data_IF_022381879549
#
_entry.id   IF_022381879549
#
_cell.length_a   1.000
_cell.length_b   1.000
_cell.length_c   1.000
_cell.angle_alpha   90.00
_cell.angle_beta   90.00
_cell.angle_gamma   90.00
#
_symmetry.space_group_name_H-M   'P 1'
#
loop_
_entity.id
_entity.type
_entity.pdbx_description
1 polymer ?
#
# COMPACT_ATOMS: atom_id res chain seq x y z
N UNK A 1 21.85 22.05 2.39
CA UNK A 1 20.41 21.24 2.46
C UNK A 1 20.99 20.04 1.59
N UNK A 2 20.60 18.60 2.49
CA UNK A 2 20.92 17.46 1.89
C UNK A 2 19.75 17.29 0.96
N UNK A 3 20.12 16.80 -0.32
CA UNK A 3 19.30 15.56 -1.29
C UNK A 3 17.96 15.41 -0.60
N UNK A 4 18.71 14.35 0.92
CA UNK A 4 17.94 13.48 1.66
C UNK A 4 16.67 14.36 2.16
N UNK A 5 16.70 15.34 2.80
CA UNK A 5 15.77 16.33 3.10
C UNK A 5 15.05 16.92 2.35
N UNK A 6 15.10 16.76 1.30
CA UNK A 6 13.81 17.04 -0.23
C UNK A 6 12.87 15.86 -0.63
N UNK A 7 13.65 14.50 -0.84
CA UNK A 7 13.17 13.58 -0.48
C UNK A 7 11.99 13.31 0.59
N UNK A 8 12.21 13.43 1.98
CA UNK A 8 11.52 13.18 2.87
C UNK A 8 10.75 13.52 2.97
N UNK A 9 10.66 15.16 2.69
CA UNK A 9 9.72 16.53 2.81
C UNK A 9 8.62 15.49 1.93
N UNK A 10 9.11 15.35 0.51
CA UNK A 10 8.26 14.92 -0.66
C UNK A 10 7.44 13.61 0.07
N UNK A 11 8.05 13.00 0.56
CA UNK A 11 7.26 11.55 0.79
C UNK A 11 5.89 11.56 1.87
N UNK A 12 6.40 12.60 2.84
CA UNK A 12 5.71 12.93 3.39
C UNK A 12 4.32 13.46 3.16
N UNK A 13 4.17 14.74 1.77
CA UNK A 13 3.18 15.31 1.15
C UNK A 13 2.34 14.17 0.58
N UNK A 14 3.08 12.93 -0.05
CA UNK A 14 2.32 12.17 -0.74
C UNK A 14 0.93 11.11 0.35
N UNK A 15 1.78 11.01 1.76
CA UNK A 15 1.59 9.93 2.45
C UNK A 15 0.42 10.64 2.97
N UNK A 16 0.25 12.20 3.06
CA UNK A 16 -0.92 13.36 3.45
C UNK A 16 -2.06 13.50 2.77
N UNK A 17 -1.30 13.56 1.30
CA UNK A 17 -2.46 13.38 0.18
C UNK A 17 -3.57 11.72 0.06
N UNK A 18 -2.78 10.84 0.20
CA UNK A 18 -3.32 9.69 0.49
C UNK A 18 -3.93 9.37 1.25
N UNK A 19 -4.07 9.62 2.75
CA UNK A 19 -4.44 10.03 3.99
C UNK A 19 -5.62 10.76 4.07
N UNK A 20 -5.47 12.11 3.01
CA UNK A 20 -6.77 12.57 2.97
C UNK A 20 -7.85 12.05 1.60
N UNK A 21 -7.19 11.88 0.87
CA UNK A 21 -8.19 10.86 -0.50
C UNK A 21 -8.83 9.73 0.76
N UNK A 22 -8.08 8.91 1.28
CA UNK A 22 -8.90 7.85 2.24
C UNK A 22 -9.84 8.12 3.15
N UNK A 23 -9.96 9.85 3.77
CA UNK A 23 -10.69 9.96 4.92
C UNK A 23 -11.30 10.84 4.29
N UNK A 24 -11.29 11.09 2.92
CA UNK A 24 -12.72 11.78 1.94
C UNK A 24 -13.45 11.00 1.65
N UNK A 25 -14.96 11.69 1.73
CA UNK A 25 -16.31 10.95 1.68
C UNK A 25 -16.19 10.24 0.01
N UNK A 26 -15.48 8.81 0.01
CA UNK A 26 -15.74 8.00 -1.19
C UNK A 26 -15.92 6.68 0.10
N UNK A 27 -17.53 6.91 0.36
CA UNK A 27 -18.42 5.82 0.90
C UNK A 27 -18.48 4.52 -0.46
N UNK A 28 -17.86 4.71 -1.43
CA UNK A 28 -17.94 4.32 -3.06
C UNK A 28 -16.90 4.59 -3.77
N UNK A 29 -15.74 3.87 -3.12
CA UNK A 29 -14.35 3.72 -3.55
C UNK A 29 -14.97 2.15 -5.02
N UNK A 30 -14.94 2.57 -5.61
CA UNK A 30 -15.42 1.74 -6.96
C UNK A 30 -15.37 0.49 -7.15
N UNK A 31 -15.98 -0.86 -6.65
CA UNK A 31 -15.20 -1.98 -6.44
C UNK A 31 -14.16 -2.12 -7.54
N UNK A 32 -13.94 -1.27 -8.60
CA UNK A 32 -12.99 -1.44 -9.35
C UNK A 32 -11.65 -0.29 -8.98
N UNK A 33 -11.23 0.10 -8.07
CA UNK A 33 -10.26 1.08 -7.56
C UNK A 33 -9.95 -0.58 -6.14
N UNK A 34 -11.26 -0.66 -5.32
CA UNK A 34 -10.51 -1.75 -4.18
C UNK A 34 -9.77 -2.92 -5.41
N UNK A 35 -10.38 -3.60 -6.44
CA UNK A 35 -10.08 -4.78 -6.99
C UNK A 35 -9.09 -4.57 -7.92
N UNK A 36 -8.35 -2.95 -8.07
CA UNK A 36 -7.18 -2.64 -8.83
C UNK A 36 -5.88 -2.53 -7.80
N UNK A 37 -6.41 -2.68 -6.37
CA UNK A 37 -5.24 -2.63 -5.11
C UNK A 37 -5.39 -3.74 -4.80
N UNK A 38 -6.42 -4.92 -4.98
CA UNK A 38 -6.16 -6.17 -4.93
C UNK A 38 -5.43 -7.45 -5.89
N UNK A 39 -5.42 -6.68 -6.94
CA UNK A 39 -4.56 -7.30 -8.46
C UNK A 39 -3.41 -6.90 -7.85
N UNK A 40 -3.14 -5.28 -7.69
CA UNK A 40 -1.57 -5.36 -7.13
C UNK A 40 -1.02 -5.95 -6.12
N UNK A 41 -1.59 -6.19 -5.18
CA UNK A 41 -1.24 -6.80 -3.49
C UNK A 41 -0.94 -8.10 -4.22
N UNK A 42 -2.07 -9.04 -4.89
CA UNK A 42 -1.59 -10.74 -5.85
C UNK A 42 -0.35 -10.17 -6.56
N UNK A 43 -0.08 -9.18 -7.02
CA UNK A 43 1.31 -9.17 -8.41
C UNK A 43 2.44 -9.42 -7.00
N UNK A 44 2.29 -8.09 -5.98
CA UNK A 44 3.68 -7.62 -4.54
C UNK A 44 3.82 -9.38 -3.95
N UNK A 45 2.95 -10.01 -3.92
CA UNK A 45 2.78 -11.32 -3.56
C UNK A 45 3.50 -12.73 -3.76
N UNK A 46 2.89 -12.49 -5.27
CA UNK A 46 3.83 -13.45 -5.80
C UNK A 46 5.37 -13.33 -6.39
N UNK A 47 5.56 -11.81 -6.76
CA UNK A 47 6.97 -11.45 -6.26
C UNK A 47 7.79 -12.07 -4.98
N UNK A 48 7.06 -11.64 -4.02
CA UNK A 48 7.39 -12.12 -2.60
C UNK A 48 7.94 -13.39 -2.79
N UNK A 49 6.35 -14.22 -3.61
CA UNK A 49 6.93 -15.83 -3.03
C UNK A 49 7.83 -16.30 -3.68
N UNK A 50 8.54 -15.38 -4.74
CA UNK A 50 9.86 -16.02 -5.57
C UNK A 50 10.98 -15.82 -4.56
N UNK A 51 10.60 -15.04 -3.86
CA UNK A 51 11.93 -14.35 -2.73
C UNK A 51 12.05 -15.24 -1.37
N UNK A 52 10.81 -15.37 -0.81
CA UNK A 52 10.56 -16.11 0.79
C UNK A 52 10.01 -17.07 0.87
N UNK A 53 9.03 -17.94 -0.72
CA UNK A 53 8.40 -18.62 -0.30
C UNK A 53 6.83 -18.12 -0.03
N UNK A 54 5.88 -18.91 -0.28
CA UNK A 54 4.32 -18.61 -0.17
C UNK A 54 3.64 -18.56 1.12
N UNK A 55 4.26 -18.92 1.83
CA UNK A 55 4.09 -19.59 3.71
C UNK A 55 4.19 -17.72 4.05
N UNK A 56 5.49 -17.50 3.85
CA UNK A 56 6.13 -16.31 4.52
C UNK A 56 5.47 -15.01 3.43
N UNK A 57 5.48 -15.10 2.25
CA UNK A 57 5.03 -13.78 1.35
C UNK A 57 3.54 -13.95 2.03
N UNK A 58 2.44 -14.78 2.09
CA UNK A 58 1.27 -14.48 2.29
C UNK A 58 0.85 -14.27 3.67
N UNK A 59 2.01 -14.38 4.64
CA UNK A 59 1.68 -13.72 6.05
C UNK A 59 2.40 -12.21 5.71
N UNK A 60 3.20 -11.96 5.30
CA UNK A 60 3.84 -10.55 5.08
C UNK A 60 2.32 -9.40 4.79
N UNK A 61 1.83 -9.87 3.73
CA UNK A 61 1.18 -9.87 3.05
C UNK A 61 -0.61 -9.19 3.59
N UNK A 62 -0.49 -10.43 4.48
CA UNK A 62 -2.12 -10.23 5.66
C UNK A 62 -1.53 -8.98 6.79
N UNK A 63 -0.49 -9.43 7.27
CA UNK A 63 0.17 -8.55 8.39
C UNK A 63 0.31 -6.93 7.87
N UNK A 64 0.62 -6.67 6.59
CA UNK A 64 1.10 -5.45 6.23
C UNK A 64 -0.79 -4.59 6.12
N UNK A 65 -1.49 -5.52 5.53
CA UNK A 65 -3.46 -5.23 5.38
C UNK A 65 -3.79 -4.37 6.26
N UNK A 66 -3.91 -5.85 7.47
CA UNK A 66 -4.24 -5.48 8.87
C UNK A 66 -3.74 -3.95 9.20
N UNK A 67 -2.59 -4.03 9.31
CA UNK A 67 -1.64 -2.99 10.04
C UNK A 67 -2.13 -1.86 9.17
N UNK A 68 -2.40 -1.38 7.68
CA UNK A 68 -2.62 -0.06 7.09
C UNK A 68 -4.15 -0.07 6.50
N UNK A 69 -5.36 -1.70 6.95
CA UNK A 69 -6.78 -1.01 6.53
C UNK A 69 -7.53 -1.70 7.60
N UNK A 70 -6.87 -2.53 8.35
CA UNK A 70 -7.85 -2.39 9.75
C UNK A 70 -7.38 -1.15 10.86
#
# INVERSE_FOLDING_TARGET
MSEIARLRKQIELECEAMKRAMNGYAIVASHDVINHRYNELGRCQEELEKHVGSAEAAQITVDTYIKHVG
#
